data_IF_992199962995
#
_entry.id   IF_992199962995
#
_cell.length_a   1.000
_cell.length_b   1.000
_cell.length_c   1.000
_cell.angle_alpha   90.00
_cell.angle_beta   90.00
_cell.angle_gamma   90.00
#
_symmetry.space_group_name_H-M   'P 1'
#
loop_
_entity.id
_entity.type
_entity.pdbx_description
1 polymer ?
#
# COMPACT_ATOMS: atom_id res chain seq x y z
N UNK A 1 5.97 -42.11 -2.59
CA UNK A 1 4.63 -41.98 -2.66
C UNK A 1 3.91 -41.12 -1.93
N UNK A 2 3.10 -40.16 -2.20
CA UNK A 2 2.53 -39.52 -1.65
C UNK A 2 0.75 -40.22 -1.31
N UNK A 3 1.12 -40.21 0.23
CA UNK A 3 -0.56 -41.31 0.92
C UNK A 3 -1.44 -40.32 0.33
N UNK A 4 -2.62 -40.93 -0.08
CA UNK A 4 -3.49 -40.19 -0.47
C UNK A 4 -4.56 -40.01 0.54
N UNK A 5 -5.31 -38.80 0.62
CA UNK A 5 -6.47 -38.39 1.70
C UNK A 5 -6.79 -39.70 2.72
N UNK A 6 -7.30 -39.36 3.47
CA UNK A 6 -7.79 -40.72 4.39
C UNK A 6 -9.26 -40.42 4.65
N UNK A 7 -10.01 -41.78 4.54
CA UNK A 7 -11.36 -42.17 4.48
C UNK A 7 -12.08 -41.22 4.61
N UNK A 8 -11.69 -40.51 6.52
CA UNK A 8 -12.21 -39.60 7.26
C UNK A 8 -12.28 -38.53 6.56
N UNK A 9 -11.50 -37.97 6.05
CA UNK A 9 -11.30 -36.45 5.24
C UNK A 9 -12.32 -36.56 3.91
N UNK A 10 -12.77 -37.90 3.41
CA UNK A 10 -13.34 -37.98 1.89
C UNK A 10 -14.51 -38.05 2.56
N UNK A 11 -15.06 -38.62 4.08
CA UNK A 11 -16.44 -38.68 4.38
C UNK A 11 -16.70 -37.08 4.86
N UNK A 12 -15.72 -36.51 6.09
CA UNK A 12 -15.76 -34.96 6.18
C UNK A 12 -16.54 -34.72 5.07
N UNK A 13 -15.91 -34.43 3.72
CA UNK A 13 -15.96 -33.55 2.34
C UNK A 13 -17.47 -33.68 2.18
N UNK A 14 -17.92 -35.52 1.74
CA UNK A 14 -19.06 -35.25 1.36
C UNK A 14 -20.00 -34.79 2.70
N UNK A 15 -20.13 -34.77 4.00
CA UNK A 15 -20.94 -34.62 4.81
C UNK A 15 -21.30 -32.85 4.93
N UNK A 16 -20.11 -32.32 4.74
CA UNK A 16 -19.48 -30.79 4.41
C UNK A 16 -20.43 -30.29 2.80
N UNK A 17 -20.48 -30.76 2.53
CA UNK A 17 -20.85 -30.34 0.98
C UNK A 17 -22.49 -30.90 1.26
N UNK A 18 -22.88 -32.00 1.57
CA UNK A 18 -23.91 -31.84 1.94
C UNK A 18 -25.05 -31.21 2.51
N UNK A 19 -24.29 -30.67 3.39
CA UNK A 19 -24.74 -29.74 4.62
C UNK A 19 -25.03 -27.85 4.04
N UNK A 20 -23.69 -27.98 3.09
CA UNK A 20 -23.66 -26.41 2.60
C UNK A 20 -23.59 -26.12 1.13
N UNK A 21 -23.74 -27.51 0.55
CA UNK A 21 -23.45 -27.44 -1.07
C UNK A 21 -22.51 -27.24 -1.22
N UNK A 22 -21.73 -27.29 -0.66
CA UNK A 22 -20.56 -25.87 -1.00
C UNK A 22 -19.00 -26.97 -0.23
N UNK A 23 -18.11 -27.35 -1.30
CA UNK A 23 -17.01 -28.03 -1.17
C UNK A 23 -15.44 -27.09 -0.55
N UNK A 24 -15.70 -25.58 -0.91
CA UNK A 24 -14.98 -24.58 -0.68
C UNK A 24 -14.29 -24.69 0.64
N UNK A 25 -13.10 -24.75 1.09
CA UNK A 25 -12.23 -24.78 1.93
C UNK A 25 -12.92 -23.40 2.90
N UNK A 26 -13.32 -23.87 4.14
CA UNK A 26 -13.56 -22.41 5.44
C UNK A 26 -12.48 -21.89 5.31
N UNK A 27 -12.40 -20.76 4.40
CA UNK A 27 -10.85 -19.52 4.83
C UNK A 27 -10.92 -19.04 6.10
N UNK A 28 -11.34 -19.78 7.24
CA UNK A 28 -11.17 -19.37 8.51
C UNK A 28 -9.48 -19.60 8.94
N UNK A 29 -9.14 -19.51 8.26
CA UNK A 29 -7.68 -19.67 8.68
C UNK A 29 -7.57 -19.55 10.37
N UNK A 30 -6.52 -20.19 11.00
CA UNK A 30 -5.92 -19.96 12.66
C UNK A 30 -5.41 -19.09 12.41
N UNK A 31 -6.46 -17.55 12.55
CA UNK A 31 -6.37 -16.43 13.28
C UNK A 31 -5.57 -16.16 14.59
N UNK A 32 -4.55 -16.85 14.39
CA UNK A 32 -3.95 -16.38 15.60
C UNK A 32 -3.92 -14.77 16.06
N UNK A 33 -3.30 -14.42 17.35
CA UNK A 33 -3.06 -13.32 17.42
C UNK A 33 -2.29 -12.51 16.12
N UNK A 34 -3.36 -11.43 15.64
CA UNK A 34 -2.55 -10.46 14.57
C UNK A 34 -1.43 -9.97 14.97
N UNK A 35 -0.24 -9.78 14.83
CA UNK A 35 0.60 -9.73 15.09
C UNK A 35 1.44 -8.60 13.86
N UNK A 36 0.06 -7.88 13.71
CA UNK A 36 0.72 -6.63 12.46
C UNK A 36 1.22 -4.96 13.07
N UNK A 37 2.43 -5.41 11.87
CA UNK A 37 2.80 -3.99 12.32
C UNK A 37 1.75 -3.00 11.74
N UNK A 38 0.73 -3.09 11.16
CA UNK A 38 -0.40 -2.47 10.65
C UNK A 38 -1.36 -2.13 11.88
N UNK A 39 -1.14 -1.41 12.60
CA UNK A 39 -1.43 -0.80 14.13
C UNK A 39 -2.57 0.92 13.47
N UNK A 40 -3.26 1.34 13.39
CA UNK A 40 -3.52 2.66 13.84
C UNK A 40 -2.53 3.67 13.88
N UNK A 41 -2.25 3.07 14.97
CA UNK A 41 -0.95 4.49 16.19
C UNK A 41 0.39 4.31 15.15
N UNK A 42 0.72 3.20 14.71
CA UNK A 42 1.73 2.64 13.71
C UNK A 42 1.25 3.44 12.14
N UNK A 43 0.01 3.42 11.29
CA UNK A 43 -0.33 3.98 10.92
C UNK A 43 -0.02 5.71 10.65
N UNK A 44 -0.80 6.12 11.79
CA UNK A 44 -0.30 7.89 12.30
C UNK A 44 0.90 8.58 12.14
N UNK A 45 2.04 7.62 13.14
CA UNK A 45 3.51 7.60 13.11
C UNK A 45 4.10 8.03 12.20
N UNK A 46 3.81 6.90 11.01
CA UNK A 46 4.29 6.52 9.46
C UNK A 46 3.59 8.15 9.02
N UNK A 47 2.43 8.40 8.94
CA UNK A 47 2.17 9.46 8.16
C UNK A 47 2.82 10.92 8.55
N UNK A 48 2.51 11.04 9.95
CA UNK A 48 3.55 12.09 10.86
C UNK A 48 5.09 12.78 10.02
N UNK A 49 5.68 11.05 10.29
CA UNK A 49 7.23 11.43 9.33
C UNK A 49 7.25 11.54 8.02
N UNK A 50 6.20 10.91 7.14
CA UNK A 50 6.27 11.14 5.92
C UNK A 50 6.12 12.84 5.39
N UNK A 51 4.83 13.27 6.37
CA UNK A 51 4.84 14.54 5.96
C UNK A 51 5.52 15.55 6.44
N UNK A 52 6.78 15.40 7.33
CA UNK A 52 7.50 16.00 8.19
C UNK A 52 8.95 16.16 6.94
N UNK A 53 9.20 14.85 6.53
CA UNK A 53 10.46 14.32 6.07
C UNK A 53 10.38 13.64 4.39
N UNK A 54 9.89 13.92 3.94
CA UNK A 54 9.18 13.20 2.52
C UNK A 54 10.31 12.26 1.96
N UNK A 55 11.47 12.85 2.27
CA UNK A 55 12.73 12.38 1.63
C UNK A 55 13.58 11.62 2.62
N UNK A 56 13.05 11.38 3.20
CA UNK A 56 13.98 10.22 4.30
C UNK A 56 13.94 8.79 3.79
N UNK A 57 15.33 8.19 4.38
CA UNK A 57 15.73 7.04 3.71
C UNK A 57 14.67 6.25 4.65
N UNK A 58 14.52 4.55 3.91
CA UNK A 58 13.24 3.55 4.32
C UNK A 58 14.02 3.82 6.13
N UNK A 59 15.18 3.68 6.42
CA UNK A 59 16.05 3.32 7.31
C UNK A 59 15.69 4.20 8.49
N UNK A 60 15.98 5.57 7.84
CA UNK A 60 16.04 6.91 8.61
C UNK A 60 14.88 6.88 9.43
N UNK A 61 13.60 6.88 8.72
CA UNK A 61 11.85 6.45 8.03
C UNK A 61 11.18 5.64 9.59
N UNK A 62 11.80 4.16 9.20
CA UNK A 62 11.53 3.94 10.54
C UNK A 62 12.10 3.64 12.00
N UNK A 63 13.77 4.64 12.45
CA UNK A 63 13.79 5.27 12.92
C UNK A 63 13.06 5.85 13.71
N UNK A 64 12.73 7.01 13.09
CA UNK A 64 11.59 7.90 13.19
C UNK A 64 10.34 7.82 13.51
N UNK A 65 9.96 6.83 12.88
CA UNK A 65 8.29 6.36 13.14
C UNK A 65 8.05 5.48 14.38
N UNK A 66 9.63 4.84 15.22
CA UNK A 66 9.85 3.79 16.13
C UNK A 66 9.25 2.70 15.80
N UNK A 67 9.60 2.11 14.74
CA UNK A 67 9.45 0.74 14.27
C UNK A 67 10.66 0.06 13.54
N UNK A 68 10.57 -1.45 13.73
CA UNK A 68 11.79 -1.87 12.97
C UNK A 68 12.19 -1.79 11.58
N UNK A 69 13.26 -2.04 10.78
CA UNK A 69 13.46 -1.87 10.03
C UNK A 69 12.47 -2.16 8.78
N UNK A 70 12.12 -4.00 9.18
CA UNK A 70 11.41 -4.60 8.58
C UNK A 70 10.36 -4.04 8.40
N UNK A 71 9.44 -3.35 9.75
CA UNK A 71 8.14 -2.94 9.77
C UNK A 71 7.69 -1.92 9.36
N UNK A 72 8.89 -0.92 9.12
CA UNK A 72 9.13 0.49 8.67
C UNK A 72 9.31 0.07 7.34
N UNK A 73 10.18 -0.57 6.44
CA UNK A 73 9.59 -1.50 5.27
C UNK A 73 8.37 -1.32 4.67
N UNK A 74 7.86 -2.39 5.43
CA UNK A 74 6.38 -2.93 4.91
C UNK A 74 5.46 -1.92 5.38
N UNK A 75 5.71 -1.00 6.09
CA UNK A 75 4.28 -0.09 6.11
C UNK A 75 4.78 1.52 5.26
N UNK A 76 6.16 1.70 4.84
CA UNK A 76 6.51 2.60 4.18
C UNK A 76 5.82 2.27 2.37
N UNK A 77 6.17 1.07 1.76
CA UNK A 77 6.37 0.44 1.02
C UNK A 77 4.73 -0.14 0.88
N UNK A 78 4.20 -0.93 1.31
CA UNK A 78 2.88 -1.55 1.28
C UNK A 78 1.93 -0.79 1.10
N UNK A 79 2.12 0.23 2.00
CA UNK A 79 0.50 1.07 2.17
C UNK A 79 0.49 2.05 1.77
N UNK A 80 1.83 2.80 1.24
CA UNK A 80 1.85 4.19 0.65
C UNK A 80 2.57 3.92 -0.91
N UNK A 81 2.39 2.89 -1.42
CA UNK A 81 2.71 2.56 -3.00
C UNK A 81 1.92 3.98 -3.93
N UNK A 82 1.05 4.33 -3.81
CA UNK A 82 0.34 5.75 -4.56
C UNK A 82 1.15 6.65 -4.14
N UNK A 83 1.89 7.10 -2.77
CA UNK A 83 2.61 8.27 -2.21
C UNK A 83 4.19 7.81 -2.93
N UNK A 84 4.54 6.95 -3.41
CA UNK A 84 5.88 7.30 -4.14
C UNK A 84 6.40 8.12 -4.92
N UNK A 85 6.81 9.05 -4.32
CA UNK A 85 7.59 9.64 -5.68
C UNK A 85 8.36 8.88 -7.04
N UNK A 86 7.84 8.72 -8.31
CA UNK A 86 8.43 8.26 -9.40
C UNK A 86 9.35 9.59 -9.52
N UNK A 87 11.01 9.36 -9.33
CA UNK A 87 12.00 10.22 -9.67
C UNK A 87 11.43 11.19 -10.85
N UNK A 88 10.68 11.83 -10.67
CA UNK A 88 10.41 12.68 -12.03
C UNK A 88 11.11 13.86 -11.48
N UNK A 89 12.68 13.90 -11.73
CA UNK A 89 13.87 14.58 -11.59
C UNK A 89 13.64 15.78 -12.35
N UNK A 90 12.65 16.38 -11.61
CA UNK A 90 12.51 17.97 -12.49
C UNK A 90 13.85 18.94 -11.89
N UNK A 91 14.83 18.39 -12.88
CA UNK A 91 16.64 18.96 -12.66
C UNK A 91 16.80 20.23 -12.51
N UNK A 92 15.74 21.34 -13.11
CA UNK A 92 15.65 22.69 -13.14
C UNK A 92 14.65 23.21 -12.15
N UNK A 93 15.37 23.60 -11.34
CA UNK A 93 14.68 24.72 -10.28
C UNK A 93 13.93 25.77 -11.48
N UNK A 94 12.73 26.02 -11.49
CA UNK A 94 11.86 27.21 -12.49
C UNK A 94 12.03 28.02 -11.46
N UNK A 95 12.41 29.08 -12.43
CA UNK A 95 12.21 30.77 -11.64
C UNK A 95 10.72 30.44 -11.68
N UNK A 96 10.39 31.71 -10.61
CA UNK A 96 9.14 32.26 -10.33
C UNK A 96 8.52 32.94 -11.77
N UNK A 97 9.27 33.63 -12.26
CA UNK A 97 8.92 33.98 -13.92
C UNK A 97 8.76 32.85 -14.90
N UNK A 98 9.25 31.72 -14.66
CA UNK A 98 8.71 30.68 -15.47
C UNK A 98 8.05 29.82 -15.55
N UNK A 99 7.14 30.02 -13.96
CA UNK A 99 6.16 29.53 -13.40
C UNK A 99 4.95 29.64 -14.01
N UNK A 100 5.40 31.26 -13.62
CA UNK A 100 4.36 32.14 -14.10
C UNK A 100 3.63 32.13 -15.49
N UNK A 101 4.69 32.06 -16.24
CA UNK A 101 5.07 32.12 -17.89
C UNK A 101 4.12 31.09 -18.75
N UNK A 102 4.55 29.74 -17.59
CA UNK A 102 3.80 27.98 -17.99
C UNK A 102 1.93 28.02 -17.20
N UNK A 103 2.03 28.61 -16.42
CA UNK A 103 0.91 29.28 -15.78
C UNK A 103 -0.67 29.94 -16.83
N UNK A 104 0.19 31.40 -17.38
CA UNK A 104 -0.13 31.87 -18.33
C UNK A 104 -0.72 31.00 -19.72
N UNK A 105 -0.02 30.30 -20.26
CA UNK A 105 0.01 29.98 -21.77
C UNK A 105 -0.88 28.82 -21.24
N UNK A 106 -0.89 27.68 -19.91
CA UNK A 106 -1.89 26.86 -19.79
C UNK A 106 -3.17 27.27 -19.81
N UNK A 107 -3.43 28.85 -19.03
CA UNK A 107 -4.73 29.11 -19.10
C UNK A 107 -5.38 29.30 -20.71
N UNK A 108 -4.38 30.21 -21.16
CA UNK A 108 -4.70 30.65 -22.12
C UNK A 108 -4.97 29.31 -23.29
N UNK A 109 -4.44 27.99 -23.40
CA UNK A 109 -4.61 27.20 -24.25
C UNK A 109 -5.87 26.34 -23.77
N UNK A 110 -5.88 26.61 -22.43
CA UNK A 110 -7.38 25.92 -21.57
C UNK A 110 -8.56 26.58 -22.27
N UNK A 111 -8.29 27.81 -22.35
CA UNK A 111 -9.58 28.81 -22.82
C UNK A 111 -9.35 28.38 -24.29
N UNK A 112 -8.94 28.54 -25.02
CA UNK A 112 -9.25 27.38 -26.40
C UNK A 112 -9.72 26.10 -26.71
N UNK A 113 -9.47 25.26 -26.04
CA UNK A 113 -9.90 24.26 -26.16
C UNK A 113 -11.59 23.85 -25.54
N UNK A 114 -11.92 24.77 -24.50
CA UNK A 114 -12.97 25.10 -23.92
C UNK A 114 -14.28 25.78 -24.53
N UNK A 115 -13.75 26.61 -25.57
CA UNK A 115 -14.39 27.30 -26.51
C UNK A 115 -14.33 26.63 -27.92
N UNK A 116 -13.76 25.60 -28.07
CA UNK A 116 -13.67 24.96 -29.04
C UNK A 116 -14.58 23.89 -29.75
#
# INVERSE_FOLDING_TARGET
MRRGPSDNAIKALFGKFERTRNVNDDRIGNVGRQRSAFTESNDDAVLQVMRQQPRTSVHSFAFHAGLTPKNGHALYYVRNLYMFPYKIQTCHPLSVNAIDARYHFANAMQQIVDFG
#
